data_IF_225268549829
#
_entry.id   IF_225268549829
#
_cell.length_a   1.000
_cell.length_b   1.000
_cell.length_c   1.000
_cell.angle_alpha   90.00
_cell.angle_beta   90.00
_cell.angle_gamma   90.00
#
_symmetry.space_group_name_H-M   'P 1'
#
loop_
_entity.id
_entity.type
_entity.pdbx_description
1 polymer ?
#
# COMPACT_ATOMS: atom_id res chain seq x y z
N UNK A 1 -0.24 -3.46 -23.05
CA UNK A 1 -1.30 -3.32 -22.12
C UNK A 1 -1.43 -3.03 -20.17
N UNK A 2 -0.76 -4.06 -19.98
CA UNK A 2 -0.23 -4.52 -18.45
C UNK A 2 1.20 -3.61 -18.39
N UNK A 3 2.04 -3.36 -18.71
CA UNK A 3 3.38 -2.45 -18.69
C UNK A 3 2.61 -1.60 -18.51
N UNK A 4 1.81 -0.30 -19.25
CA UNK A 4 1.49 0.55 -19.02
C UNK A 4 0.67 1.08 -17.73
N UNK A 5 -0.13 -0.13 -17.43
CA UNK A 5 -0.78 0.13 -16.08
C UNK A 5 0.61 0.16 -14.83
N UNK A 6 1.35 -1.09 -14.98
CA UNK A 6 2.57 -0.87 -13.83
C UNK A 6 3.21 0.46 -14.28
N UNK A 7 3.55 0.99 -15.18
CA UNK A 7 4.23 2.33 -15.22
C UNK A 7 2.93 3.33 -14.43
N UNK A 8 1.88 3.57 -14.72
CA UNK A 8 1.13 4.37 -13.98
C UNK A 8 1.02 4.05 -12.50
N UNK A 9 1.01 3.37 -12.04
CA UNK A 9 1.02 2.50 -10.85
C UNK A 9 2.57 2.89 -10.08
N UNK A 10 3.31 3.12 -10.81
CA UNK A 10 4.49 3.61 -10.56
C UNK A 10 4.92 5.07 -10.48
N UNK A 11 4.54 5.99 -11.31
CA UNK A 11 4.18 7.72 -11.75
C UNK A 11 3.11 8.09 -10.38
N UNK A 12 2.04 7.09 -10.15
CA UNK A 12 0.92 7.68 -8.95
C UNK A 12 1.82 7.59 -7.86
N UNK A 13 2.51 6.59 -7.62
CA UNK A 13 2.89 6.11 -6.19
C UNK A 13 4.40 7.14 -6.19
N UNK A 14 5.13 7.34 -6.86
CA UNK A 14 6.27 8.40 -7.15
C UNK A 14 5.58 9.39 -6.37
N UNK A 15 4.77 9.98 -7.25
CA UNK A 15 4.01 10.92 -6.88
C UNK A 15 3.43 11.36 -5.48
N UNK A 16 2.42 10.26 -5.03
CA UNK A 16 2.42 10.33 -3.36
C UNK A 16 3.91 10.41 -2.24
N UNK A 17 4.88 9.29 -2.81
CA UNK A 17 5.98 9.33 -1.83
C UNK A 17 6.77 10.52 -2.13
N UNK A 18 6.94 11.68 -3.32
CA UNK A 18 7.23 13.26 -2.98
C UNK A 18 6.78 13.68 -2.29
N UNK A 19 5.44 14.02 -2.14
CA UNK A 19 4.60 14.88 -1.65
C UNK A 19 4.58 14.43 0.11
N UNK A 20 4.28 13.35 0.45
CA UNK A 20 4.70 12.69 1.72
C UNK A 20 5.51 13.05 2.08
N UNK A 21 6.53 13.02 1.68
CA UNK A 21 8.19 13.41 2.17
C UNK A 21 8.21 14.15 1.87
N UNK A 22 7.94 15.66 1.38
CA UNK A 22 8.15 16.71 1.56
C UNK A 22 7.55 17.34 2.67
N UNK A 23 6.04 16.84 2.75
CA UNK A 23 4.95 17.06 4.45
C UNK A 23 5.49 16.40 5.61
N UNK A 24 6.60 15.33 5.69
CA UNK A 24 7.09 14.77 6.37
C UNK A 24 8.13 15.84 6.85
N UNK A 25 8.89 16.91 6.18
CA UNK A 25 9.98 17.41 6.51
C UNK A 25 9.81 18.83 7.64
N UNK A 26 7.83 18.98 7.22
CA UNK A 26 8.04 20.15 8.05
C UNK A 26 7.12 19.41 9.60
N UNK A 27 6.69 18.20 9.89
CA UNK A 27 6.42 17.79 11.34
C UNK A 27 6.93 17.37 12.33
N UNK A 28 6.57 18.17 13.04
CA UNK A 28 7.04 17.87 14.96
C UNK A 28 6.79 16.97 15.15
N UNK A 29 5.11 16.29 14.91
CA UNK A 29 4.48 15.11 15.64
C UNK A 29 5.39 14.08 15.38
N UNK A 30 5.62 13.07 16.46
CA UNK A 30 6.34 11.59 16.26
C UNK A 30 5.01 10.86 15.38
N UNK A 31 3.69 10.67 16.22
CA UNK A 31 3.00 10.26 15.32
C UNK A 31 2.46 10.17 14.10
N UNK A 32 2.44 11.94 13.17
CA UNK A 32 2.11 11.91 12.08
C UNK A 32 3.52 11.62 11.35
N UNK A 33 4.68 11.46 11.86
CA UNK A 33 6.04 11.43 10.98
C UNK A 33 6.07 10.06 10.66
N UNK A 34 5.67 9.08 11.91
CA UNK A 34 5.41 7.66 11.96
C UNK A 34 4.30 7.17 10.91
N UNK A 35 3.31 8.08 10.68
CA UNK A 35 2.29 7.79 10.05
C UNK A 35 3.03 8.27 8.09
N UNK A 36 3.60 9.02 7.84
CA UNK A 36 3.99 9.76 6.62
C UNK A 36 5.38 9.07 5.92
N UNK A 37 6.19 8.69 7.05
CA UNK A 37 7.41 7.40 6.97
C UNK A 37 6.61 6.27 6.04
N UNK A 38 5.68 5.50 6.92
CA UNK A 38 4.36 3.99 6.50
C UNK A 38 4.41 4.27 4.76
N UNK A 39 3.78 5.56 5.04
CA UNK A 39 2.80 5.91 3.68
C UNK A 39 3.53 5.97 2.70
N UNK A 40 5.08 6.53 3.03
CA UNK A 40 5.97 6.48 1.86
C UNK A 40 7.11 5.43 1.62
N UNK A 41 6.94 4.47 2.34
CA UNK A 41 7.52 3.08 2.36
C UNK A 41 6.85 2.15 1.68
N UNK A 42 4.89 2.39 1.87
CA UNK A 42 4.28 1.92 0.84
C UNK A 42 4.14 2.07 -0.45
N UNK A 43 4.44 3.51 -0.93
CA UNK A 43 4.35 4.07 -2.32
C UNK A 43 5.92 3.08 -2.76
N UNK A 44 6.66 3.24 -1.80
CA UNK A 44 8.16 2.33 -2.62
C UNK A 44 7.64 1.37 -2.38
N UNK A 45 7.17 0.40 -1.70
CA UNK A 45 6.66 -0.98 -2.27
C UNK A 45 5.65 -1.14 -3.25
N UNK A 46 4.66 -0.15 -3.38
CA UNK A 46 4.24 -0.19 -4.95
C UNK A 46 4.88 0.09 -6.30
N UNK A 47 5.84 0.67 -5.99
CA UNK A 47 6.84 0.83 -7.01
C UNK A 47 7.85 -0.16 -7.70
N UNK A 48 7.94 -0.91 -6.36
CA UNK A 48 9.35 -2.46 -6.44
C UNK A 48 8.23 -3.23 -6.98
N UNK A 49 6.59 -3.62 -6.31
CA UNK A 49 6.18 -4.75 -6.95
C UNK A 49 5.72 -4.40 -8.37
N UNK A 50 5.43 -3.10 -8.89
CA UNK A 50 5.37 -2.87 -10.38
C UNK A 50 6.46 -3.27 -10.93
N UNK A 51 7.90 -2.71 -10.43
CA UNK A 51 9.18 -3.01 -11.82
C UNK A 51 9.26 -4.60 -11.46
N UNK A 52 9.01 -5.58 -10.46
CA UNK A 52 8.56 -6.53 -10.16
C UNK A 52 7.77 -7.73 -11.33
N UNK A 53 6.87 -7.18 -11.27
CA UNK A 53 5.37 -7.55 -12.38
C UNK A 53 6.06 -7.41 -13.88
N UNK A 54 6.01 -5.77 -14.27
CA UNK A 54 7.45 -5.89 -15.67
C UNK A 54 8.00 -6.89 -15.72
N UNK A 55 9.65 -7.06 -15.18
CA UNK A 55 10.30 -7.83 -15.12
C UNK A 55 9.44 -9.80 -15.43
N UNK A 56 9.22 -9.83 -14.67
CA UNK A 56 8.49 -10.79 -14.67
C UNK A 56 7.29 -11.32 -15.92
N UNK A 57 6.90 -10.14 -15.98
CA UNK A 57 6.09 -10.41 -17.42
C UNK A 57 6.84 -10.51 -18.84
N UNK A 58 7.80 -10.01 -18.60
CA UNK A 58 9.02 -10.30 -20.21
C UNK A 58 9.67 -11.67 -19.82
N UNK A 59 9.96 -12.12 -18.28
CA UNK A 59 10.68 -13.83 -18.24
C UNK A 59 9.51 -14.67 -18.30
N UNK A 60 8.14 -14.42 -18.93
CA UNK A 60 6.93 -15.53 -19.21
C UNK A 60 7.50 -16.51 -20.60
N UNK A 61 7.92 -15.70 -21.46
CA UNK A 61 8.40 -15.51 -22.43
C UNK A 61 10.13 -16.03 -23.22
N UNK A 62 10.73 -16.50 -22.25
CA UNK A 62 12.16 -17.31 -22.21
C UNK A 62 12.27 -17.42 -21.54
N UNK A 63 11.75 -18.35 -20.45
CA UNK A 63 12.62 -18.94 -19.60
C UNK A 63 11.57 -20.09 -19.20
N UNK A 64 12.42 -21.44 -18.30
CA UNK A 64 11.21 -22.60 -18.42
C UNK A 64 10.52 -22.02 -16.70
N UNK A 65 9.21 -22.51 -17.27
CA UNK A 65 8.15 -21.94 -15.81
C UNK A 65 8.36 -22.41 -14.81
N UNK A 66 9.04 -23.52 -14.73
CA UNK A 66 9.21 -24.23 -13.15
C UNK A 66 10.36 -23.16 -12.30
N UNK A 67 11.73 -22.13 -13.06
CA UNK A 67 12.01 -21.20 -12.40
C UNK A 67 11.61 -19.91 -11.94
N UNK A 68 10.70 -19.20 -13.47
CA UNK A 68 10.25 -17.99 -13.37
C UNK A 68 9.06 -18.26 -11.79
N UNK A 69 8.85 -19.17 -11.56
CA UNK A 69 7.53 -19.43 -10.68
C UNK A 69 8.53 -19.74 -9.21
N UNK A 70 9.65 -19.76 -8.71
CA UNK A 70 10.22 -19.83 -8.21
C UNK A 70 10.49 -18.57 -7.64
N UNK A 71 11.39 -17.63 -8.78
CA UNK A 71 11.34 -16.71 -8.85
C UNK A 71 10.62 -15.53 -8.50
N UNK A 72 9.22 -15.73 -8.89
CA UNK A 72 8.10 -15.19 -7.99
C UNK A 72 7.94 -15.23 -7.13
N UNK A 73 7.86 -16.80 -6.10
CA UNK A 73 7.52 -16.90 -5.23
C UNK A 73 8.53 -16.17 -4.17
N UNK A 74 9.96 -16.22 -4.57
CA UNK A 74 10.71 -15.63 -4.07
C UNK A 74 10.53 -13.71 -3.51
N UNK A 75 10.22 -12.94 -4.88
CA UNK A 75 9.94 -11.70 -4.76
C UNK A 75 8.69 -11.12 -4.34
N UNK A 76 7.78 -12.34 -4.13
CA UNK A 76 7.06 -11.85 -3.79
C UNK A 76 6.92 -11.99 -1.99
N UNK A 77 7.58 -12.77 -1.74
CA UNK A 77 7.84 -12.38 0.06
C UNK A 77 8.91 -11.87 0.05
N UNK A 78 10.00 -11.02 -0.51
CA UNK A 78 10.30 -9.75 -0.46
C UNK A 78 9.01 -8.51 -0.42
N UNK A 79 8.36 -8.58 -1.27
CA UNK A 79 7.52 -7.22 -1.78
C UNK A 79 6.44 -7.45 -0.19
N UNK A 80 6.20 -8.59 0.23
CA UNK A 80 5.30 -9.15 1.37
C UNK A 80 6.12 -8.59 2.61
N UNK A 81 7.18 -8.76 2.84
CA UNK A 81 7.52 -7.85 4.08
C UNK A 81 8.22 -6.75 3.88
N UNK A 82 8.60 -6.20 2.88
CA UNK A 82 8.59 -4.81 2.47
C UNK A 82 7.00 -3.97 2.69
N UNK A 83 6.20 -4.69 2.20
CA UNK A 83 4.85 -4.23 2.82
C UNK A 83 4.20 -4.11 3.83
N UNK A 84 4.74 -4.93 4.76
CA UNK A 84 4.13 -5.72 5.93
C UNK A 84 5.63 -4.05 6.86
N UNK A 85 6.86 -3.89 6.55
CA UNK A 85 7.33 -2.99 6.85
C UNK A 85 7.23 -1.75 7.06
N UNK A 86 6.34 -1.37 5.80
CA UNK A 86 5.29 -0.48 5.25
C UNK A 86 4.22 0.15 6.06
N UNK A 87 3.38 -1.00 5.99
CA UNK A 87 1.97 -1.21 7.00
C UNK A 87 2.05 -0.97 8.58
N UNK A 88 3.19 -1.66 9.24
CA UNK A 88 3.17 -1.77 10.66
C UNK A 88 3.02 -0.48 11.14
N UNK A 89 4.30 1.03 10.84
CA UNK A 89 3.87 2.14 11.28
C UNK A 89 3.04 2.50 11.01
N UNK A 90 2.37 2.50 9.94
CA UNK A 90 0.79 3.20 9.50
C UNK A 90 -0.66 2.87 10.41
N UNK A 91 -0.41 1.28 10.70
CA UNK A 91 -1.13 0.73 11.76
C UNK A 91 -0.97 1.64 13.31
N UNK A 92 0.54 1.50 13.58
CA UNK A 92 0.80 2.33 14.67
C UNK A 92 0.26 3.06 14.99
N UNK A 93 0.36 4.43 13.86
CA UNK A 93 -0.01 5.95 13.91
C UNK A 93 -1.56 5.57 13.98
N UNK A 94 -2.22 4.80 13.18
CA UNK A 94 -3.98 5.29 13.25
C UNK A 94 -4.47 4.62 14.18
N UNK A 95 -4.06 3.54 15.04
CA UNK A 95 -4.43 2.77 16.12
C UNK A 95 -4.59 3.61 17.50
N UNK A 96 -6.21 3.73 18.07
CA UNK A 96 -6.27 4.43 19.06
C UNK A 96 -5.38 3.62 20.19
N UNK A 97 -5.21 4.86 21.65
CA UNK A 97 -4.24 4.19 22.62
C UNK A 97 -4.73 3.18 23.17
N UNK A 98 -5.87 2.94 23.41
CA UNK A 98 -6.78 1.95 23.72
C UNK A 98 -6.38 0.48 23.08
N UNK A 99 -6.32 0.50 22.26
CA UNK A 99 -6.59 -0.92 20.82
C UNK A 99 -5.03 -1.43 21.25
N UNK A 100 -4.20 -0.74 22.02
CA UNK A 100 -2.67 -1.43 21.17
C UNK A 100 -2.73 -2.97 22.26
N UNK A 101 -4.16 -3.04 23.03
CA UNK A 101 -3.68 -4.41 23.78
C UNK A 101 -4.33 -5.58 23.16
N UNK A 102 -4.97 -5.32 22.06
CA UNK A 102 -5.78 -6.49 21.16
C UNK A 102 -5.11 -6.75 20.18
N UNK A 103 -3.98 -6.15 19.33
CA UNK A 103 -3.79 -6.58 18.48
C UNK A 103 -3.01 -7.89 18.70
N UNK A 104 -2.43 -8.49 19.22
CA UNK A 104 -1.17 -9.59 18.84
C UNK A 104 -1.76 -10.46 18.85
N UNK A 105 -2.79 -11.32 18.55
CA UNK A 105 -3.48 -12.76 18.81
C UNK A 105 -4.45 -12.93 17.60
N UNK A 106 -5.02 -12.40 16.92
CA UNK A 106 -5.39 -12.25 15.68
C UNK A 106 -4.77 -12.47 14.46
N UNK A 107 -3.65 -12.08 14.56
CA UNK A 107 -2.45 -12.09 13.21
C UNK A 107 -1.81 -13.56 12.51
N UNK A 108 -2.32 -14.69 13.70
CA UNK A 108 -1.35 -15.76 13.33
C UNK A 108 -1.90 -16.23 12.09
N UNK A 109 -3.20 -16.04 11.80
CA UNK A 109 -3.74 -16.75 10.73
C UNK A 109 -4.12 -16.75 9.40
N UNK A 110 -3.62 -15.41 8.86
CA UNK A 110 -3.83 -14.91 7.78
C UNK A 110 -2.62 -14.18 7.03
N UNK A 111 -2.77 -13.81 5.75
CA UNK A 111 -1.59 -12.91 5.42
C UNK A 111 -2.04 -11.73 6.34
N UNK A 112 -0.85 -11.53 6.83
CA UNK A 112 -0.73 -10.08 7.69
C UNK A 112 -1.19 -8.76 7.35
N UNK A 113 -0.79 -8.61 5.69
CA UNK A 113 -0.48 -7.56 5.01
C UNK A 113 -2.12 -6.86 4.88
N UNK A 114 -2.76 -8.30 4.43
CA UNK A 114 -4.30 -7.98 3.84
C UNK A 114 -5.16 -7.32 5.35
N UNK A 115 -4.80 -8.27 6.69
CA UNK A 115 -5.65 -7.97 7.91
C UNK A 115 -4.59 -6.39 8.43
N UNK A 116 -3.69 -6.04 8.57
CA UNK A 116 -3.43 -5.08 8.90
C UNK A 116 -3.85 -3.44 7.28
N UNK A 117 -3.84 -3.81 6.29
CA UNK A 117 -4.49 -2.97 5.23
C UNK A 117 -5.93 -2.94 5.83
N UNK A 118 -6.88 -4.06 5.85
CA UNK A 118 -8.25 -3.90 6.14
C UNK A 118 -8.60 -2.98 7.84
N UNK A 119 -7.64 -3.42 8.52
CA UNK A 119 -7.85 -2.96 9.76
C UNK A 119 -7.40 -1.35 9.71
N UNK A 120 -6.49 -0.95 9.08
CA UNK A 120 -6.12 0.16 8.66
C UNK A 120 -7.28 1.07 8.37
N UNK A 121 -7.71 0.60 6.92
CA UNK A 121 -9.21 0.34 5.96
C UNK A 121 -10.25 1.42 7.15
N UNK A 122 -10.57 0.54 7.78
CA UNK A 122 -11.75 0.30 9.00
C UNK A 122 -11.01 1.63 10.12
N UNK A 123 -10.49 1.95 10.64
CA UNK A 123 -10.13 3.17 11.02
C UNK A 123 -10.10 4.19 10.86
N UNK A 124 -9.32 4.50 9.45
CA UNK A 124 -9.56 5.34 8.51
C UNK A 124 -11.09 5.78 8.45
N UNK A 125 -11.80 4.35 7.94
CA UNK A 125 -13.03 5.14 7.52
C UNK A 125 -14.11 5.49 8.61
N UNK A 126 -14.38 4.82 9.80
CA UNK A 126 -14.45 5.78 10.65
C UNK A 126 -14.60 6.78 11.58
N UNK A 127 -13.00 7.79 11.31
CA UNK A 127 -12.29 9.10 11.17
C UNK A 127 -13.02 9.15 10.12
N UNK A 128 -12.78 9.01 8.87
CA UNK A 128 -13.82 10.13 7.77
C UNK A 128 -15.05 10.16 7.55
N UNK A 129 -15.63 9.57 8.78
CA UNK A 129 -17.75 9.24 7.98
C UNK A 129 -16.54 11.07 9.47
N UNK A 130 -16.49 10.48 10.83
CA UNK A 130 -17.08 11.37 12.07
C UNK A 130 -16.44 13.19 11.57
N UNK A 131 -15.52 12.90 10.88
CA UNK A 131 -14.96 14.13 9.96
C UNK A 131 -15.45 14.43 8.42
N UNK A 132 -16.45 14.06 8.31
CA UNK A 132 -16.95 14.40 7.24
C UNK A 132 -16.03 14.43 5.73
N UNK A 133 -15.10 13.87 5.91
CA UNK A 133 -14.13 13.86 4.99
C UNK A 133 -14.20 12.47 4.14
N UNK A 134 -13.70 12.93 3.16
CA UNK A 134 -13.56 12.26 1.66
C UNK A 134 -13.27 10.82 2.15
N UNK A 135 -13.34 9.44 2.17
CA UNK A 135 -12.86 8.25 2.61
C UNK A 135 -11.76 7.33 1.36
N UNK A 136 -10.53 8.65 0.49
CA UNK A 136 -10.05 8.15 0.34
C UNK A 136 -8.70 7.48 0.44
N UNK A 137 -8.30 7.39 1.67
CA UNK A 137 -7.39 6.71 2.50
C UNK A 137 -8.05 5.47 2.63
N UNK A 138 -8.81 5.34 3.13
CA UNK A 138 -9.65 3.70 3.82
C UNK A 138 -9.83 3.18 2.46
N UNK A 139 -10.62 3.80 1.00
CA UNK A 139 -10.32 3.39 0.11
C UNK A 139 -9.19 2.72 -0.41
N UNK A 140 -7.92 3.47 -0.18
CA UNK A 140 -6.98 2.84 -1.00
C UNK A 140 -6.15 1.72 -0.25
N UNK A 141 -6.45 1.78 1.18
CA UNK A 141 -5.79 0.33 1.92
C UNK A 141 -6.68 -0.82 2.17
N UNK A 142 -7.99 -0.83 1.30
CA UNK A 142 -9.08 -1.63 1.06
C UNK A 142 -9.06 -2.08 -0.05
N UNK A 143 -8.46 -1.66 -1.37
CA UNK A 143 -8.12 -2.02 -2.29
C UNK A 143 -7.07 -3.06 -1.93
N UNK A 144 -6.23 -2.51 -1.62
CA UNK A 144 -4.77 -2.69 -1.49
C UNK A 144 -4.62 -4.21 -0.52
N UNK A 145 -5.78 -4.43 0.30
CA UNK A 145 -5.82 -5.63 1.07
C UNK A 145 -6.69 -6.71 0.02
N UNK A 146 -7.42 -6.43 -0.80
CA UNK A 146 -7.91 -7.56 -1.70
C UNK A 146 -6.83 -7.65 -2.93
N UNK A 147 -5.63 -6.76 -3.07
CA UNK A 147 -4.68 -6.99 -3.93
C UNK A 147 -3.55 -8.40 -3.45
N UNK A 148 -3.24 -8.19 -1.82
CA UNK A 148 -2.15 -8.89 -1.30
C UNK A 148 -3.09 -10.40 -1.50
N UNK A 149 -4.17 -10.53 -1.22
CA UNK A 149 -5.05 -11.69 -1.21
C UNK A 149 -5.44 -12.26 -2.49
N UNK A 150 -5.06 -11.71 -3.73
CA UNK A 150 -4.81 -12.03 -5.59
C UNK A 150 -3.78 -12.57 -5.63
N UNK A 151 -3.65 -13.67 -6.75
CA UNK A 151 -2.84 -14.04 -7.54
C UNK A 151 -2.22 -13.07 -8.15
N UNK A 152 -0.46 -13.20 -7.99
CA UNK A 152 0.30 -12.28 -8.67
C UNK A 152 -0.11 -12.67 -10.51
N UNK A 153 0.41 -11.24 -10.93
CA UNK A 153 -0.25 -11.23 -12.66
C UNK A 153 -1.31 -11.10 -12.53
N UNK A 154 -2.52 -11.77 -11.71
CA UNK A 154 -3.74 -11.75 -12.47
C UNK A 154 -4.50 -10.16 -12.96
N UNK A 155 -5.28 -10.17 -13.26
CA UNK A 155 -5.70 -8.70 -13.84
C UNK A 155 -6.23 -8.12 -12.59
N UNK A 156 -7.43 -8.70 -11.62
CA UNK A 156 -7.77 -8.27 -10.82
C UNK A 156 -6.52 -7.74 -9.33
N UNK A 157 -5.14 -8.35 -9.61
CA UNK A 157 -4.66 -7.90 -8.57
C UNK A 157 -4.34 -6.68 -9.35
N UNK A 158 -3.57 -6.35 -10.65
CA UNK A 158 -3.29 -5.34 -11.23
C UNK A 158 -4.32 -4.38 -10.92
N UNK A 159 -5.86 -4.47 -10.95
CA UNK A 159 -6.43 -3.45 -10.76
C UNK A 159 -6.82 -2.76 -9.90
N UNK A 160 -6.63 -4.04 -8.54
CA UNK A 160 -6.81 -3.38 -7.24
C UNK A 160 -5.38 -2.58 -6.85
N UNK A 161 -4.21 -2.88 -7.45
CA UNK A 161 -2.97 -2.40 -7.17
C UNK A 161 -3.15 -0.41 -7.59
N UNK A 162 -3.78 -0.70 -8.83
CA UNK A 162 -3.97 0.71 -9.93
C UNK A 162 -4.91 1.50 -8.81
N UNK A 163 -5.99 0.76 -8.45
CA UNK A 163 -6.82 1.95 -7.08
C UNK A 163 -6.56 2.55 -6.30
N UNK A 164 -5.57 1.05 -5.60
CA UNK A 164 -4.58 1.92 -4.13
C UNK A 164 -3.93 2.92 -4.71
N UNK A 165 -3.13 2.88 -5.51
CA UNK A 165 -2.38 4.34 -6.27
C UNK A 165 -3.04 5.38 -6.23
N UNK A 166 -4.40 5.26 -7.04
CA UNK A 166 -4.93 6.05 -7.48
C UNK A 166 -5.55 6.91 -6.17
N UNK A 167 -6.30 6.60 -5.37
CA UNK A 167 -6.76 7.09 -4.15
C UNK A 167 -5.82 7.42 -3.26
N UNK A 168 -4.60 6.54 -2.92
CA UNK A 168 -3.37 7.40 -2.35
C UNK A 168 -3.33 8.41 -2.63
N UNK A 169 -3.13 8.57 -4.40
CA UNK A 169 -2.34 9.80 -4.72
C UNK A 169 -4.01 11.39 -5.37
N UNK A 170 -5.49 10.60 -5.28
CA UNK A 170 -6.59 11.69 -4.45
C UNK A 170 -6.29 11.77 -3.15
N UNK A 171 -6.03 11.00 -2.19
CA UNK A 171 -5.92 11.46 -0.76
C UNK A 171 -4.73 12.90 -0.62
N UNK A 172 -3.81 12.68 -1.35
CA UNK A 172 -2.62 13.91 -0.85
C UNK A 172 -3.08 15.00 -2.25
N UNK A 173 -3.98 15.05 -2.85
CA UNK A 173 -4.66 16.15 -3.93
C UNK A 173 -5.52 16.82 -3.21
N UNK A 174 -6.18 16.05 -2.17
CA UNK A 174 -7.30 16.74 -2.16
C UNK A 174 -6.47 16.94 -0.91
N UNK A 175 -5.81 16.78 -0.22
CA UNK A 175 -5.05 17.49 1.27
C UNK A 175 -4.64 18.96 1.24
N UNK A 176 -3.71 19.10 -0.28
CA UNK A 176 -3.49 20.08 -0.46
C UNK A 176 -4.07 21.14 -1.03
N UNK A 177 -5.19 20.81 -2.03
CA UNK A 177 -6.21 21.56 -2.15
C UNK A 177 -6.86 22.38 -0.98
N UNK A 178 -7.37 21.43 0.31
CA UNK A 178 -8.15 21.76 1.71
C UNK A 178 -7.06 22.94 2.32
N UNK A 179 -5.70 23.14 1.97
CA UNK A 179 -4.49 23.42 2.36
C UNK A 179 -4.51 24.73 2.05
N UNK A 180 -4.79 24.94 0.92
CA UNK A 180 -4.92 26.32 0.51
C UNK A 180 -6.15 27.08 0.57
#
# INVERSE_FOLDING_TARGET
>A
MRIILDIVISVLALYVAYKVFMAWRSLSDMRLSLYSFGMAMLAASLIAEAVVDMYLSNLLGEAPMRAVRRMEAALRLTIQILSLAALVPVAIAVTPTAAYAVLPIGLILAPLNAVLSFYIAGVTFVKSLDRGSPPYISLAFFFYGLSTTAPILSLFDLLARLLTAVFLALSVYHAQATAK
#
